data_IF_484657927202
#
_entry.id   IF_484657927202
#
_cell.length_a   1.000
_cell.length_b   1.000
_cell.length_c   1.000
_cell.angle_alpha   90.00
_cell.angle_beta   90.00
_cell.angle_gamma   90.00
#
_symmetry.space_group_name_H-M   'P 1'
#
loop_
_entity.id
_entity.type
_entity.pdbx_description
1 polymer ?
#
# COMPACT_ATOMS: atom_id res chain seq x y z
N UNK A 1 21.32 -21.98 6.53
CA UNK A 1 21.97 -23.30 5.36
C UNK A 1 21.14 -23.41 4.34
N UNK A 2 19.84 -23.77 4.78
CA UNK A 2 18.28 -24.36 4.00
C UNK A 2 18.05 -23.12 3.26
N UNK A 3 17.71 -21.90 3.11
CA UNK A 3 17.17 -20.94 2.54
C UNK A 3 17.88 -20.91 1.39
N UNK A 4 18.98 -20.60 0.31
CA UNK A 4 19.89 -21.14 -0.81
C UNK A 4 18.99 -22.23 -1.62
N UNK A 5 19.21 -23.50 -1.13
CA UNK A 5 18.08 -24.72 -1.75
C UNK A 5 16.78 -23.95 -2.07
N UNK A 6 16.31 -23.28 -0.77
CA UNK A 6 15.14 -23.91 -0.87
C UNK A 6 14.04 -22.67 -1.96
N UNK A 7 15.25 -21.21 -2.00
CA UNK A 7 15.00 -20.34 -3.03
C UNK A 7 15.28 -20.72 -4.75
N UNK A 8 16.22 -21.39 -4.68
CA UNK A 8 16.63 -22.36 -6.12
C UNK A 8 15.24 -23.33 -6.35
N UNK A 9 14.39 -24.06 -5.74
CA UNK A 9 14.12 -24.65 -5.75
C UNK A 9 12.75 -24.14 -5.94
N UNK A 10 11.95 -23.26 -5.70
CA UNK A 10 11.30 -22.09 -5.83
C UNK A 10 11.24 -20.99 -6.84
N UNK A 11 12.52 -20.83 -7.64
CA UNK A 11 12.97 -20.23 -8.84
C UNK A 11 12.50 -21.37 -9.63
N UNK A 12 12.81 -22.70 -9.54
CA UNK A 12 12.99 -23.96 -10.69
C UNK A 12 12.10 -24.72 -10.39
N UNK A 13 10.68 -24.70 -9.76
CA UNK A 13 9.11 -25.28 -9.63
C UNK A 13 9.97 -26.75 -9.22
N UNK A 14 10.13 -27.04 -8.00
CA UNK A 14 10.53 -28.33 -7.86
C UNK A 14 10.64 -28.77 -6.40
N UNK A 15 9.89 -30.01 -6.11
CA UNK A 15 9.28 -30.40 -5.04
C UNK A 15 8.44 -29.34 -4.11
N UNK A 16 8.77 -29.37 -2.95
CA UNK A 16 8.29 -28.29 -2.22
C UNK A 16 8.23 -26.36 -2.34
N UNK A 17 9.74 -26.16 -3.24
CA UNK A 17 9.48 -24.99 -4.12
C UNK A 17 8.64 -24.92 -4.95
N UNK A 18 7.82 -26.26 -5.71
CA UNK A 18 7.07 -25.50 -6.51
C UNK A 18 5.22 -25.21 -6.28
N UNK A 19 5.27 -25.67 -4.70
CA UNK A 19 4.19 -25.41 -3.80
C UNK A 19 4.52 -23.62 -3.57
N UNK A 20 5.26 -23.64 -2.92
CA UNK A 20 5.77 -22.49 -2.20
C UNK A 20 5.72 -21.00 -3.31
N UNK A 21 6.09 -21.46 -4.65
CA UNK A 21 6.17 -20.57 -5.16
C UNK A 21 4.40 -19.74 -5.99
N UNK A 22 4.01 -20.69 -5.27
CA UNK A 22 2.24 -20.41 -5.35
C UNK A 22 1.89 -19.66 -4.61
N UNK A 23 2.60 -18.71 -3.48
CA UNK A 23 2.87 -17.83 -2.49
C UNK A 23 1.85 -18.50 -1.02
N UNK A 24 2.00 -17.41 0.07
CA UNK A 24 1.33 -17.86 1.45
C UNK A 24 -0.22 -18.23 0.92
N UNK A 25 -1.07 -17.62 0.34
CA UNK A 25 -2.48 -17.77 0.70
C UNK A 25 -2.45 -19.23 0.35
N UNK A 26 -2.50 -19.55 -1.41
CA UNK A 26 -2.86 -20.74 -2.22
C UNK A 26 -2.25 -21.87 -1.00
N UNK A 27 -0.86 -21.68 -0.66
CA UNK A 27 -0.18 -22.48 0.26
C UNK A 27 -1.09 -23.18 1.60
N UNK A 28 -1.65 -21.91 1.79
CA UNK A 28 -2.46 -22.18 3.30
C UNK A 28 -4.25 -22.52 2.78
N UNK A 29 -4.66 -22.60 1.55
CA UNK A 29 -5.99 -22.99 1.02
C UNK A 29 -5.57 -24.52 1.01
N UNK A 30 -4.43 -25.15 0.27
CA UNK A 30 -4.15 -26.20 -0.11
C UNK A 30 -3.91 -26.95 1.32
N UNK A 31 -3.39 -26.55 2.31
CA UNK A 31 -3.16 -27.40 3.85
C UNK A 31 -4.67 -26.84 4.30
N UNK A 32 -5.57 -26.75 3.70
CA UNK A 32 -7.04 -26.53 4.73
C UNK A 32 -6.41 -25.51 5.71
N UNK A 33 -6.22 -24.52 5.69
CA UNK A 33 -5.46 -23.82 7.13
C UNK A 33 -5.63 -21.94 6.09
N UNK A 34 -6.41 -21.95 5.56
CA UNK A 34 -6.45 -20.28 4.78
C UNK A 34 -6.72 -19.13 5.63
N UNK A 35 -6.62 -19.16 6.71
CA UNK A 35 -6.76 -17.96 7.81
C UNK A 35 -5.08 -17.89 8.45
N UNK A 36 -4.25 -18.80 7.88
CA UNK A 36 -2.76 -18.68 8.66
C UNK A 36 -2.08 -17.66 7.70
N UNK A 37 -2.61 -17.60 6.37
CA UNK A 37 -1.81 -16.37 5.51
C UNK A 37 -2.14 -14.99 6.37
N UNK A 38 -1.30 -14.38 6.17
CA UNK A 38 -1.16 -12.96 6.37
C UNK A 38 -1.17 -12.30 4.99
N UNK A 39 -2.34 -12.13 3.92
CA UNK A 39 -2.71 -11.52 3.00
C UNK A 39 -3.91 -10.71 3.20
N UNK A 40 -4.04 -9.31 2.01
CA UNK A 40 -5.04 -8.73 1.42
C UNK A 40 -5.35 -8.58 0.30
N UNK A 41 -6.18 -9.52 -0.40
CA UNK A 41 -6.80 -9.52 -2.11
C UNK A 41 -5.36 -10.70 -2.82
N UNK A 42 -4.94 -11.81 -1.56
CA UNK A 42 -4.11 -12.57 -2.41
C UNK A 42 -2.86 -11.40 -2.20
N UNK A 43 -2.12 -10.75 -1.71
CA UNK A 43 -1.18 -9.74 -1.73
C UNK A 43 -0.47 -10.09 -0.33
N UNK A 44 0.47 -10.71 -0.18
CA UNK A 44 0.98 -11.11 1.21
C UNK A 44 1.77 -9.87 1.94
N UNK A 45 1.28 -9.04 3.48
CA UNK A 45 1.39 -8.50 4.06
C UNK A 45 2.94 -8.38 4.36
N UNK A 46 3.64 -7.19 3.97
CA UNK A 46 4.74 -6.63 4.33
C UNK A 46 5.54 -6.74 5.79
N UNK A 47 6.67 -6.57 6.82
CA UNK A 47 6.78 -6.93 7.76
C UNK A 47 6.11 -5.36 8.40
N UNK A 48 5.45 -4.46 8.26
CA UNK A 48 4.85 -3.51 9.40
C UNK A 48 3.50 -4.66 9.95
N UNK A 49 4.02 -5.20 10.66
CA UNK A 49 2.91 -5.55 11.57
C UNK A 49 1.15 -4.86 12.08
N UNK A 50 0.05 -5.27 11.15
CA UNK A 50 -1.20 -4.48 11.39
C UNK A 50 -1.50 -4.34 12.92
N UNK A 51 -1.02 -4.89 13.66
CA UNK A 51 -1.42 -5.32 15.40
C UNK A 51 -0.29 -4.47 15.97
N UNK A 52 0.59 -3.54 15.42
CA UNK A 52 1.68 -3.01 15.84
C UNK A 52 1.50 -1.52 15.78
N UNK A 53 0.46 -1.13 14.56
CA UNK A 53 0.09 0.38 14.42
C UNK A 53 -1.32 0.19 13.10
N UNK A 54 -2.17 0.57 13.89
CA UNK A 54 -3.69 0.34 13.64
C UNK A 54 -4.17 1.34 12.54
N UNK A 55 -2.99 2.29 12.27
CA UNK A 55 -3.65 3.02 11.00
C UNK A 55 -2.89 1.91 9.62
N UNK A 56 -1.71 1.17 9.44
CA UNK A 56 -1.04 0.39 9.10
C UNK A 56 -2.46 -0.84 8.08
N UNK A 57 -2.46 -1.51 9.59
CA UNK A 57 -3.81 -2.30 9.56
C UNK A 57 -4.96 -1.74 8.65
N UNK A 58 -5.63 -0.36 9.10
CA UNK A 58 -6.48 0.46 7.72
C UNK A 58 -6.21 0.21 6.43
N UNK A 59 -5.03 1.02 6.03
CA UNK A 59 -4.25 1.13 4.67
C UNK A 59 -4.28 -0.04 4.10
N UNK A 60 -4.06 -1.66 4.94
CA UNK A 60 -4.07 -2.85 4.12
C UNK A 60 -5.31 -2.82 3.68
N UNK A 61 -6.07 -2.99 4.29
CA UNK A 61 -8.06 -3.23 4.24
C UNK A 61 -8.29 -2.21 2.91
N UNK A 62 -8.02 -1.55 3.30
CA UNK A 62 -8.61 -0.36 2.39
C UNK A 62 -7.69 0.08 1.19
N UNK A 63 -6.67 -0.33 0.75
CA UNK A 63 -5.79 -0.85 -0.42
C UNK A 63 -6.17 -1.10 -1.59
N UNK A 64 -6.18 -0.34 -2.55
CA UNK A 64 -6.82 -1.03 -4.15
C UNK A 64 -5.93 -2.31 -4.55
N UNK A 65 -4.54 -2.06 -3.88
CA UNK A 65 -3.67 -3.06 -4.78
C UNK A 65 -3.57 -4.94 -3.99
N UNK A 66 -4.26 -4.52 -2.51
CA UNK A 66 -4.03 -5.59 -1.29
C UNK A 66 -2.79 -5.12 -0.09
N UNK A 67 -2.54 -6.62 0.20
CA UNK A 67 -1.32 -5.71 1.34
C UNK A 67 -0.31 -5.23 0.95
N UNK A 68 -0.35 -3.78 0.37
CA UNK A 68 0.71 -3.29 0.10
C UNK A 68 0.57 -1.77 1.14
N UNK A 69 1.83 -1.51 1.86
CA UNK A 69 2.04 -0.96 2.51
C UNK A 69 2.71 0.55 2.19
N UNK A 70 2.32 0.82 0.39
CA UNK A 70 3.04 1.96 -0.18
C UNK A 70 1.67 3.00 -0.31
N UNK A 71 0.65 2.34 -0.38
CA UNK A 71 -0.54 3.24 -0.46
C UNK A 71 -0.87 4.41 -0.22
N UNK A 72 -0.64 4.03 1.24
CA UNK A 72 -0.82 5.19 2.36
C UNK A 72 0.10 5.39 3.33
N UNK A 73 1.22 4.51 3.60
CA UNK A 73 2.30 4.18 4.21
C UNK A 73 2.13 5.43 5.51
N UNK A 74 0.95 4.98 6.49
CA UNK A 74 0.60 5.67 7.83
C UNK A 74 2.51 5.84 9.01
N UNK A 75 3.22 4.75 8.54
CA UNK A 75 4.32 4.53 9.53
C UNK A 75 4.53 5.53 9.34
N UNK A 76 4.61 7.03 8.61
CA UNK A 76 5.37 7.96 8.96
C UNK A 76 4.87 8.98 9.96
N UNK A 77 3.57 8.79 10.53
CA UNK A 77 2.57 9.31 10.98
C UNK A 77 2.75 8.50 12.15
N UNK A 78 2.69 7.24 12.45
CA UNK A 78 2.31 7.10 13.70
C UNK A 78 3.81 6.23 14.59
N UNK A 79 5.14 5.80 13.68
CA UNK A 79 6.38 5.52 14.17
C UNK A 79 7.34 6.73 14.07
N UNK A 80 7.26 7.32 12.70
CA UNK A 80 8.28 8.41 12.37
C UNK A 80 7.46 9.37 13.30
N UNK A 81 6.38 9.98 13.55
CA UNK A 81 5.60 11.00 14.04
C UNK A 81 6.14 12.26 13.40
N UNK A 82 6.01 12.10 12.44
CA UNK A 82 5.94 13.22 10.58
C UNK A 82 5.17 12.91 10.13
N UNK A 83 4.68 14.35 9.16
CA UNK A 83 4.42 15.73 9.87
C UNK A 83 3.49 15.66 11.20
N UNK A 84 2.83 14.89 11.05
CA UNK A 84 1.82 15.09 12.31
C UNK A 84 1.66 13.24 12.92
N UNK A 85 2.46 13.74 14.20
CA UNK A 85 2.17 12.67 15.06
C UNK A 85 0.77 12.27 15.24
N UNK A 86 0.63 10.34 14.89
CA UNK A 86 -0.62 9.89 15.42
C UNK A 86 -0.44 8.86 16.18
N UNK A 87 -1.08 8.81 17.53
CA UNK A 87 -1.23 7.11 18.65
C UNK A 87 -1.54 5.91 17.32
N UNK A 88 -0.09 5.12 17.47
CA UNK A 88 -0.46 4.11 16.58
C UNK A 88 -1.45 3.16 16.85
N UNK A 89 -1.91 3.06 18.27
CA UNK A 89 -2.98 2.05 18.80
C UNK A 89 -4.27 2.43 19.32
N UNK A 90 -4.67 4.07 18.73
CA UNK A 90 -5.41 5.14 18.86
C UNK A 90 -6.60 4.71 17.00
N UNK A 91 -7.34 4.54 17.23
CA UNK A 91 -8.59 4.55 16.31
C UNK A 91 -8.95 5.80 15.71
N UNK A 92 -8.73 7.09 16.69
CA UNK A 92 -9.37 8.09 16.38
C UNK A 92 -8.43 8.95 15.31
N UNK A 93 -9.09 9.43 14.42
CA UNK A 93 -8.43 10.59 13.11
C UNK A 93 -7.74 9.37 12.16
N UNK A 94 -7.74 7.96 12.06
CA UNK A 94 -7.37 7.08 11.12
C UNK A 94 -7.72 7.01 9.92
N UNK A 95 -8.98 7.49 9.78
CA UNK A 95 -9.76 7.16 8.38
C UNK A 95 -9.08 8.64 7.56
N UNK A 96 -9.39 9.53 8.47
CA UNK A 96 -9.18 10.81 7.73
C UNK A 96 -7.20 10.53 7.00
N UNK A 97 -6.52 10.55 8.02
CA UNK A 97 -5.05 10.08 7.84
C UNK A 97 -4.69 9.16 6.56
N UNK A 98 -5.25 8.17 6.42
CA UNK A 98 -5.29 7.03 5.61
C UNK A 98 -5.86 7.74 4.00
N UNK A 99 -7.49 8.30 3.95
CA UNK A 99 -7.39 8.43 3.24
C UNK A 99 -6.83 10.15 2.10
N UNK A 100 -6.44 10.83 2.91
CA UNK A 100 -5.69 11.97 2.86
C UNK A 100 -4.16 11.04 2.21
N UNK A 101 -3.61 10.45 2.64
CA UNK A 101 -2.85 9.44 2.77
C UNK A 101 -2.59 8.65 0.89
N UNK A 102 -3.96 8.33 1.01
CA UNK A 102 -4.12 7.42 -0.20
C UNK A 102 -3.97 8.21 -1.65
N UNK A 103 -5.08 9.33 -1.51
CA UNK A 103 -4.91 10.78 -2.24
C UNK A 103 -3.56 11.18 -2.73
N UNK A 104 -3.08 11.46 -1.97
CA UNK A 104 -1.66 12.31 -2.24
C UNK A 104 -0.40 11.16 -2.44
N UNK A 105 -0.48 9.71 -2.30
CA UNK A 105 0.56 8.98 -2.85
C UNK A 105 0.08 8.71 -4.15
N UNK A 106 -1.48 8.43 -4.87
CA UNK A 106 -1.82 8.25 -5.77
C UNK A 106 -1.42 9.28 -7.08
N UNK A 107 -1.41 10.25 -6.42
CA UNK A 107 -0.96 11.62 -7.62
C UNK A 107 0.52 11.54 -7.63
N UNK A 108 1.40 11.74 -6.38
CA UNK A 108 2.90 10.95 -6.61
C UNK A 108 3.16 9.95 -6.97
N UNK A 109 2.55 8.90 -7.35
CA UNK A 109 3.00 7.94 -8.29
C UNK A 109 2.86 8.10 -9.24
N UNK A 110 1.49 8.76 -9.80
CA UNK A 110 1.09 9.33 -11.16
C UNK A 110 2.45 10.39 -11.94
N UNK A 111 3.11 11.08 -10.88
CA UNK A 111 4.68 11.79 -11.63
C UNK A 111 5.61 10.41 -11.38
N UNK A 112 5.58 9.13 -11.17
CA UNK A 112 6.71 8.43 -11.46
C UNK A 112 7.77 9.06 -10.37
N UNK A 113 7.12 9.36 -9.32
CA UNK A 113 8.08 9.75 -8.49
C UNK A 113 8.51 8.55 -6.71
N UNK A 114 9.43 8.98 -6.15
CA UNK A 114 10.07 7.79 -5.21
C UNK A 114 9.24 8.17 -4.22
N UNK A 115 8.91 7.40 -3.28
CA UNK A 115 7.50 7.42 -2.03
C UNK A 115 8.66 8.44 -1.06
N UNK A 116 10.21 7.89 -1.18
CA UNK A 116 10.86 8.40 0.16
C UNK A 116 11.37 9.48 -0.33
N UNK A 117 10.93 10.02 -1.36
CA UNK A 117 11.02 11.62 -1.73
C UNK A 117 10.42 12.39 -1.12
N UNK A 118 9.22 11.70 -1.03
CA UNK A 118 8.12 12.52 0.00
C UNK A 118 8.11 12.55 1.22
N UNK A 119 9.27 12.14 1.97
CA UNK A 119 9.89 12.63 3.18
C UNK A 119 10.48 13.78 3.53
N UNK A 120 10.76 14.33 2.33
CA UNK A 120 11.83 15.52 2.22
C UNK A 120 10.98 16.44 1.52
N UNK A 121 10.24 15.98 0.65
CA UNK A 121 9.03 17.36 0.13
C UNK A 121 7.44 16.86 -0.26
N UNK A 122 6.74 18.01 0.14
CA UNK A 122 5.40 17.96 0.38
C UNK A 122 4.44 17.95 -1.30
N UNK A 123 2.88 18.29 -1.09
CA UNK A 123 2.61 18.39 -2.75
C UNK A 123 2.69 19.31 -2.84
N UNK A 124 3.10 20.65 -2.30
CA UNK A 124 3.35 22.02 -2.29
C UNK A 124 4.70 22.17 -3.87
N UNK A 125 6.10 20.77 -3.13
CA UNK A 125 6.99 21.31 -3.79
C UNK A 125 6.76 20.50 -5.15
N UNK A 126 5.78 19.65 -4.99
CA UNK A 126 5.35 18.73 -6.18
C UNK A 126 4.25 19.35 -7.20
N UNK A 127 4.06 20.26 -7.03
CA UNK A 127 3.21 21.55 -7.43
C UNK A 127 3.67 21.88 -8.12
N UNK A 128 4.41 22.95 -7.89
CA UNK A 128 5.51 24.16 -8.23
C UNK A 128 6.45 23.20 -9.19
N UNK A 129 7.43 21.67 -8.53
CA UNK A 129 7.85 21.19 -10.37
C UNK A 129 7.30 21.10 -11.50
N UNK A 130 6.23 20.47 -11.07
CA UNK A 130 4.98 20.27 -12.65
C UNK A 130 4.94 21.02 -12.67
N UNK A 131 4.06 22.58 -12.67
CA UNK A 131 3.76 23.65 -13.42
C UNK A 131 5.08 24.26 -13.87
N UNK A 132 6.66 24.03 -13.52
CA UNK A 132 7.74 24.39 -13.95
C UNK A 132 7.98 23.41 -15.29
N UNK A 133 7.64 22.18 -15.38
CA UNK A 133 7.72 21.56 -16.39
C UNK A 133 6.63 21.63 -17.57
N UNK A 134 5.42 21.83 -16.70
CA UNK A 134 4.34 22.06 -18.18
C UNK A 134 4.25 23.17 -18.80
N UNK A 135 4.88 24.21 -17.41
CA UNK A 135 4.26 25.95 -17.86
C UNK A 135 2.80 25.71 -17.77
N UNK A 136 2.12 24.76 -17.20
CA UNK A 136 0.32 24.99 -16.49
C UNK A 136 0.73 24.95 -14.91
N UNK A 137 0.21 26.30 -14.46
CA UNK A 137 0.05 26.49 -12.73
C UNK A 137 -0.83 25.34 -12.46
N UNK A 138 -0.11 24.43 -11.32
CA UNK A 138 -0.74 23.40 -10.59
C UNK A 138 -0.57 23.82 -9.22
N UNK A 139 -2.04 23.43 -8.19
CA UNK A 139 -1.65 23.54 -6.71
C UNK A 139 -1.84 22.21 -6.16
N UNK A 140 -0.98 22.07 -4.80
CA UNK A 140 -1.49 21.39 -4.12
C UNK A 140 -2.59 20.63 -4.36
N UNK A 141 -3.64 21.32 -3.90
CA UNK A 141 -4.92 20.93 -3.68
C UNK A 141 -5.42 20.11 -5.27
N UNK A 142 -5.38 20.67 -6.40
CA UNK A 142 -5.85 20.12 -7.27
C UNK A 142 -4.92 19.10 -7.70
N UNK A 143 -3.65 18.66 -7.07
CA UNK A 143 -2.78 16.84 -7.41
C UNK A 143 -3.35 16.60 -6.43
N UNK A 144 -4.02 16.71 -5.29
CA UNK A 144 -5.10 15.91 -4.11
C UNK A 144 -6.03 15.46 -5.01
N UNK A 145 -7.07 16.25 -5.95
CA UNK A 145 -8.26 15.57 -5.98
C UNK A 145 -7.42 14.37 -7.14
N UNK A 146 -6.35 15.04 -8.05
CA UNK A 146 -6.37 14.18 -9.69
C UNK A 146 -6.08 12.61 -8.88
N UNK A 147 -5.29 12.70 -7.52
CA UNK A 147 -5.16 11.34 -6.67
C UNK A 147 -6.29 10.93 -6.23
N UNK A 148 -7.42 11.60 -5.52
CA UNK A 148 -8.60 11.27 -5.51
C UNK A 148 -9.55 10.52 -6.34
N UNK A 149 -9.36 11.18 -7.71
CA UNK A 149 -9.82 10.32 -9.00
C UNK A 149 -9.20 9.11 -9.08
N UNK A 150 -7.85 9.31 -9.33
CA UNK A 150 -6.78 7.64 -9.71
C UNK A 150 -7.26 6.92 -8.69
N UNK A 151 -7.26 7.23 -7.28
CA UNK A 151 -7.94 6.35 -6.03
C UNK A 151 -9.21 5.55 -6.54
N UNK A 152 -9.98 6.32 -6.71
CA UNK A 152 -11.69 6.21 -6.99
C UNK A 152 -11.87 5.51 -8.22
N UNK A 153 -10.92 5.88 -9.01
CA UNK A 153 -11.18 4.78 -10.81
C UNK A 153 -10.44 3.52 -10.58
N UNK A 154 -9.47 2.99 -9.85
CA UNK A 154 -8.77 1.56 -9.57
C UNK A 154 -9.60 1.30 -8.63
N UNK A 155 -10.53 1.68 -7.44
CA UNK A 155 -11.44 1.18 -6.56
C UNK A 155 -12.37 0.80 -7.56
N UNK A 156 -13.40 1.10 -8.59
CA UNK A 156 -14.25 1.02 -9.03
C UNK A 156 -13.90 -0.01 -10.56
N UNK A 157 -12.30 0.01 -10.76
CA UNK A 157 -12.10 -1.34 -11.69
C UNK A 157 -12.24 -2.32 -10.86
N UNK A 158 -11.87 -2.39 -9.69
CA UNK A 158 -11.69 -3.69 -8.78
C UNK A 158 -13.01 -3.99 -8.80
N UNK A 159 -14.32 -3.32 -8.46
CA UNK A 159 -15.40 -3.45 -7.97
C UNK A 159 -15.78 -4.35 -9.24
N UNK A 160 -15.56 -3.71 -10.06
CA UNK A 160 -16.15 -4.43 -11.56
C UNK A 160 -15.35 -5.77 -11.84
N UNK A 161 -14.27 -6.33 -11.53
CA UNK A 161 -13.70 -7.52 -11.53
C UNK A 161 -14.05 -8.19 -10.18
N UNK A 162 -15.37 -7.89 -9.36
CA UNK A 162 -15.50 -9.03 -8.55
C UNK A 162 -15.02 -8.67 -6.98
N UNK A 163 -14.05 -7.58 -6.84
CA UNK A 163 -13.59 -7.04 -5.49
C UNK A 163 -14.70 -6.66 -4.59
N UNK A 164 -15.06 -7.30 -3.59
CA UNK A 164 -15.87 -6.62 -2.85
C UNK A 164 -15.16 -6.86 -1.15
N UNK A 165 -15.49 -6.38 -0.15
CA UNK A 165 -15.58 -6.02 1.07
C UNK A 165 -14.60 -7.22 1.95
N UNK A 166 -15.34 -8.27 1.26
CA UNK A 166 -14.59 -9.49 2.01
C UNK A 166 -13.36 -9.71 1.30
N UNK A 167 -12.76 -9.40 0.83
CA UNK A 167 -11.48 -9.62 -0.09
C UNK A 167 -10.24 -8.83 0.96
#
# INVERSE_FOLDING_TARGET
EEVGPLLHDIAHRRGEGDRLAEGSRRVAEALGKPGVSMSVKSLELPAYDPRGAYGMALAYVTSNRGGCHLRAYPISHEILRKPVASDRFSFSGKARMIKIAEDTNAAVDSLVACKFAFFGASLEEYAELLSGVTGEPRTPQGLKEIGERIYLTERFYNARNGFTRAD
#
